data_IF_310085905644
#
_entry.id   IF_310085905644
#
_cell.length_a   1.000
_cell.length_b   1.000
_cell.length_c   1.000
_cell.angle_alpha   90.00
_cell.angle_beta   90.00
_cell.angle_gamma   90.00
#
_symmetry.space_group_name_H-M   'P 1'
#
loop_
_entity.id
_entity.type
_entity.pdbx_description
1 polymer ?
#
# COMPACT_ATOMS: atom_id res chain seq x y z
N UNK A 1 -10.75 2.08 -30.60
CA UNK A 1 -11.72 1.27 -29.71
C UNK A 1 -11.03 1.35 -28.37
N UNK A 2 -11.64 2.09 -27.34
CA UNK A 2 -10.94 2.24 -26.10
C UNK A 2 -11.28 1.02 -25.46
N UNK A 3 -10.26 0.12 -25.00
CA UNK A 3 -10.55 -0.72 -23.83
C UNK A 3 -10.22 -0.43 -22.79
N UNK A 4 -11.20 0.09 -22.10
CA UNK A 4 -11.05 0.63 -20.57
C UNK A 4 -10.24 -0.37 -19.59
N UNK A 5 -9.30 -0.34 -19.29
CA UNK A 5 -8.25 -0.74 -18.74
C UNK A 5 -9.04 -1.03 -17.08
N UNK A 6 -10.03 -2.49 -17.32
CA UNK A 6 -10.19 -2.44 -15.22
C UNK A 6 -8.85 -3.40 -15.24
N UNK A 7 -8.55 -2.40 -14.17
CA UNK A 7 -7.22 -1.96 -13.19
C UNK A 7 -7.63 -3.40 -12.61
N UNK A 8 -6.35 -4.34 -12.23
CA UNK A 8 -6.55 -5.63 -11.43
C UNK A 8 -6.82 -5.26 -9.81
N UNK A 9 -7.63 -6.09 -9.25
CA UNK A 9 -7.77 -6.04 -8.13
C UNK A 9 -5.87 -6.31 -7.30
N UNK A 10 -5.01 -6.75 -8.35
CA UNK A 10 -3.57 -6.79 -7.62
C UNK A 10 -2.62 -5.03 -8.44
N UNK A 11 -3.01 -4.54 -8.97
CA UNK A 11 -2.62 -3.52 -9.49
C UNK A 11 -1.95 -2.78 -8.45
N UNK A 12 -0.81 -2.32 -8.56
CA UNK A 12 -0.16 -1.58 -7.23
C UNK A 12 -0.28 -0.34 -7.64
N UNK A 13 -1.39 0.21 -8.98
CA UNK A 13 -1.83 1.74 -8.57
C UNK A 13 -3.17 1.88 -7.92
N UNK A 14 -3.47 0.96 -7.64
CA UNK A 14 -5.07 1.13 -7.23
C UNK A 14 -4.61 1.17 -5.23
N UNK A 15 -3.58 1.54 -5.12
CA UNK A 15 -3.03 1.30 -3.16
C UNK A 15 -2.27 2.58 -3.40
N UNK A 16 -2.66 3.59 -2.32
CA UNK A 16 -2.07 4.83 -1.99
C UNK A 16 -0.72 4.06 -1.33
N UNK A 17 0.57 5.17 -1.15
CA UNK A 17 1.20 5.25 -0.13
C UNK A 17 1.51 4.28 1.17
N UNK A 18 0.22 5.15 1.59
CA UNK A 18 -0.24 4.81 3.45
C UNK A 18 -0.54 3.25 3.76
N UNK A 19 -1.37 2.80 2.28
CA UNK A 19 -1.60 1.58 2.39
C UNK A 19 -0.51 0.49 1.96
N UNK A 20 0.44 0.82 1.28
CA UNK A 20 1.46 0.09 1.12
C UNK A 20 2.39 -0.20 1.93
N UNK A 21 2.59 0.79 2.99
CA UNK A 21 3.08 1.16 3.87
C UNK A 21 2.42 -0.15 5.19
N UNK A 22 1.32 0.14 5.47
CA UNK A 22 0.72 -0.71 6.40
C UNK A 22 0.97 -2.12 5.85
N UNK A 23 0.97 -2.15 4.70
CA UNK A 23 0.90 -3.97 4.36
C UNK A 23 2.14 -4.39 4.83
N UNK A 24 3.40 -3.46 4.37
CA UNK A 24 4.36 -3.92 4.59
C UNK A 24 5.13 -4.04 5.79
N UNK A 25 4.74 -3.18 6.66
CA UNK A 25 4.73 -3.63 8.05
C UNK A 25 3.95 -4.67 8.71
N UNK A 26 2.79 -5.01 8.29
CA UNK A 26 2.47 -6.30 8.37
C UNK A 26 3.20 -7.46 8.04
N UNK A 27 3.23 -7.15 7.31
CA UNK A 27 4.14 -8.72 6.11
C UNK A 27 5.66 -8.61 7.32
N UNK A 28 6.34 -7.36 7.32
CA UNK A 28 7.81 -7.44 8.04
C UNK A 28 7.32 -8.09 9.65
N UNK A 29 6.44 -7.98 10.72
CA UNK A 29 5.82 -7.82 11.59
C UNK A 29 5.87 -9.56 11.73
N UNK A 30 5.09 -10.20 11.03
CA UNK A 30 4.75 -11.59 10.87
C UNK A 30 5.99 -12.31 10.04
N UNK A 31 7.26 -11.59 10.47
CA UNK A 31 8.31 -12.23 9.49
C UNK A 31 8.69 -12.68 7.88
N UNK A 32 7.61 -12.12 7.30
CA UNK A 32 7.38 -12.30 5.82
C UNK A 32 8.58 -10.73 5.21
N UNK A 33 9.60 -11.31 4.82
CA UNK A 33 10.32 -10.64 3.92
C UNK A 33 10.06 -10.61 3.04
N UNK A 34 10.15 -11.81 2.06
CA UNK A 34 10.38 -12.17 0.95
C UNK A 34 9.15 -12.78 0.34
N UNK A 35 8.87 -12.78 -0.86
CA UNK A 35 7.81 -13.57 -1.63
C UNK A 35 7.78 -15.22 -1.90
N UNK A 36 8.84 -15.48 -1.44
CA UNK A 36 8.84 -17.12 -1.32
C UNK A 36 8.49 -17.25 0.39
N UNK A 37 8.97 -16.44 1.07
CA UNK A 37 8.66 -16.86 2.65
C UNK A 37 6.92 -16.44 2.36
N UNK A 38 6.31 -15.50 2.12
CA UNK A 38 4.88 -15.26 1.75
C UNK A 38 4.24 -16.23 0.91
N UNK A 39 4.44 -16.86 0.01
CA UNK A 39 4.04 -18.24 -0.34
C UNK A 39 4.17 -19.83 0.66
N UNK A 40 4.97 -19.53 1.45
CA UNK A 40 5.42 -20.47 2.03
C UNK A 40 4.27 -20.53 3.43
N UNK A 41 3.99 -19.49 3.75
CA UNK A 41 3.28 -18.56 5.23
C UNK A 41 1.89 -19.21 4.73
N UNK A 42 1.53 -20.20 6.26
CA UNK A 42 0.00 -20.46 7.07
C UNK A 42 -1.33 -19.90 6.74
N UNK A 43 -1.82 -20.25 5.36
CA UNK A 43 -2.94 -19.33 4.97
C UNK A 43 -3.87 -18.71 6.39
N UNK A 44 -4.00 -19.00 7.32
CA UNK A 44 -4.78 -18.61 8.38
C UNK A 44 -3.72 -16.96 9.10
N UNK A 45 -2.25 -17.35 8.96
CA UNK A 45 -1.42 -15.72 9.03
C UNK A 45 -2.09 -14.93 7.72
N UNK A 46 -2.09 -15.48 6.49
CA UNK A 46 -2.15 -14.78 5.61
C UNK A 46 -3.73 -13.76 5.65
N UNK A 47 -4.49 -14.71 6.21
CA UNK A 47 -5.58 -14.36 6.41
C UNK A 47 -5.90 -13.28 7.58
N UNK A 48 -5.35 -13.62 8.59
CA UNK A 48 -5.17 -12.60 9.31
C UNK A 48 -4.31 -10.91 9.15
N UNK A 49 -3.60 -11.29 8.43
CA UNK A 49 -2.95 -10.32 8.15
C UNK A 49 -4.05 -9.50 6.90
N UNK A 50 -4.24 -9.89 5.95
CA UNK A 50 -5.45 -9.34 5.11
C UNK A 50 -6.59 -9.05 5.65
N UNK A 51 -7.05 -9.29 7.06
CA UNK A 51 -8.01 -8.76 7.60
C UNK A 51 -7.72 -7.65 8.46
N UNK A 52 -6.48 -7.42 9.11
CA UNK A 52 -5.90 -6.49 10.17
C UNK A 52 -5.37 -5.61 9.19
N UNK A 53 -5.02 -5.64 7.72
CA UNK A 53 -5.06 -4.19 6.45
C UNK A 53 -6.37 -3.92 6.22
N UNK A 54 -7.13 -5.13 5.99
CA UNK A 54 -8.74 -3.99 5.96
C UNK A 54 -9.39 -3.24 6.78
N UNK A 55 -9.02 -3.66 7.91
CA UNK A 55 -9.95 -3.30 9.31
C UNK A 55 -9.15 -2.10 9.73
N UNK A 56 -7.66 -2.10 9.33
CA UNK A 56 -6.93 -0.70 10.19
C UNK A 56 -6.86 0.75 9.81
N UNK A 57 -7.85 1.27 11.30
CA UNK A 57 -8.14 2.65 11.03
C UNK A 57 -7.21 3.65 10.17
N UNK A 58 -6.10 3.52 9.66
CA UNK A 58 -5.15 4.06 8.75
C UNK A 58 -5.86 3.80 7.10
N UNK A 59 -6.56 2.62 7.04
CA UNK A 59 -7.27 2.13 5.86
C UNK A 59 -8.33 2.63 5.60
N UNK A 60 -9.00 2.41 6.72
CA UNK A 60 -10.22 3.21 6.96
C UNK A 60 -10.62 5.01 6.13
N UNK A 61 -9.64 5.55 7.18
CA UNK A 61 -9.30 6.74 7.35
C UNK A 61 -8.88 7.61 5.69
N UNK A 62 -8.54 6.24 4.88
CA UNK A 62 -7.77 6.62 3.32
C UNK A 62 -9.22 6.13 2.62
N UNK A 63 -10.56 5.75 3.00
CA UNK A 63 -11.89 5.21 2.29
C UNK A 63 -11.43 3.89 1.09
N UNK A 64 -10.02 3.18 1.65
CA UNK A 64 -9.74 2.66 0.54
C UNK A 64 -10.15 1.20 0.54
N UNK A 65 -10.84 0.75 0.15
CA UNK A 65 -11.35 -0.95 -0.05
C UNK A 65 -10.48 -1.76 -0.61
N UNK A 66 -9.66 -2.27 0.12
CA UNK A 66 -8.89 -3.47 -0.10
C UNK A 66 -9.68 -4.54 -0.19
N UNK A 67 -9.67 -5.11 -2.02
CA UNK A 67 -10.26 -5.96 -2.77
C UNK A 67 -10.12 -7.37 -2.35
N UNK A 68 -8.69 -7.92 -2.05
CA UNK A 68 -8.03 -8.54 -1.69
C UNK A 68 -8.75 -9.59 -1.45
N UNK A 69 -9.15 -10.70 -1.38
CA UNK A 69 -9.68 -12.03 -0.35
C UNK A 69 -8.33 -13.02 -0.25
N UNK A 70 -7.71 -13.56 -1.08
CA UNK A 70 -6.64 -14.61 -1.13
C UNK A 70 -5.50 -14.58 -1.21
N UNK A 71 -4.75 -15.78 -0.78
CA UNK A 71 -3.49 -15.66 -0.40
C UNK A 71 -2.82 -15.36 -2.22
N UNK A 72 -3.54 -16.09 -3.02
CA UNK A 72 -3.17 -15.99 -4.28
C UNK A 72 -2.71 -14.40 -4.92
N UNK A 73 -4.20 -14.00 -4.44
CA UNK A 73 -4.09 -12.20 -4.64
C UNK A 73 -2.38 -11.76 -4.31
N UNK A 74 -2.54 -11.40 -2.80
CA UNK A 74 -1.47 -10.97 -1.62
C UNK A 74 -0.19 -11.72 -2.60
N UNK A 75 0.12 -13.05 -2.84
CA UNK A 75 1.74 -12.82 -3.55
C UNK A 75 1.84 -11.92 -4.53
N UNK A 76 0.62 -12.04 -5.76
CA UNK A 76 0.81 -11.27 -7.42
C UNK A 76 1.05 -9.76 -6.50
N UNK A 77 0.05 -9.45 -5.99
CA UNK A 77 -0.10 -7.75 -5.50
C UNK A 77 1.64 -8.03 -4.83
N UNK A 78 2.01 -8.10 -4.15
CA UNK A 78 3.49 -7.95 -3.49
C UNK A 78 4.67 -8.37 -4.68
N UNK A 79 4.27 -8.91 -5.38
CA UNK A 79 5.45 -9.51 -6.42
C UNK A 79 5.00 -8.35 -7.41
N UNK A 80 3.97 -7.52 -7.67
CA UNK A 80 3.96 -6.33 -8.68
C UNK A 80 4.45 -4.91 -8.21
N UNK A 81 3.82 -5.07 -6.67
CA UNK A 81 4.55 -3.94 -5.79
C UNK A 81 5.86 -3.87 -5.66
N UNK A 82 7.15 -5.04 -5.56
CA UNK A 82 8.06 -5.34 -5.58
C UNK A 82 8.72 -4.86 -7.01
N UNK A 83 8.24 -4.99 -8.00
CA UNK A 83 8.54 -4.95 -9.43
C UNK A 83 8.20 -3.84 -9.87
N UNK A 84 7.41 -2.40 -9.53
CA UNK A 84 7.16 -1.25 -9.62
C UNK A 84 8.25 -0.49 -9.20
N UNK A 85 8.58 -0.68 -7.46
CA UNK A 85 9.46 0.38 -6.74
C UNK A 85 10.80 -0.31 -7.13
N UNK A 86 11.00 -1.25 -8.18
CA UNK A 86 12.40 -2.09 -8.14
C UNK A 86 13.45 -2.80 -7.00
N UNK A 87 12.27 -3.32 -6.10
CA UNK A 87 13.01 -3.68 -4.75
C UNK A 87 13.23 -5.00 -4.78
N UNK A 88 13.73 -5.74 -3.70
CA UNK A 88 14.10 -7.14 -3.76
C UNK A 88 12.94 -7.69 -2.15
N UNK A 89 12.98 -7.30 -1.27
CA UNK A 89 11.99 -7.34 -0.23
C UNK A 89 11.53 -6.26 0.69
N UNK A 90 10.59 -7.05 1.55
CA UNK A 90 9.55 -5.80 2.55
C UNK A 90 10.03 -4.67 2.93
N UNK A 91 11.48 -4.98 3.83
CA UNK A 91 12.04 -3.81 4.40
C UNK A 91 12.79 -2.39 2.91
N UNK A 92 13.19 -3.06 1.86
CA UNK A 92 13.49 -1.97 1.06
C UNK A 92 12.16 -1.26 0.35
N UNK A 93 11.03 -2.18 0.28
CA UNK A 93 9.87 -1.72 -0.38
C UNK A 93 9.24 -0.71 0.60
N UNK A 94 9.27 -1.37 2.22
CA UNK A 94 8.78 0.06 3.04
C UNK A 94 9.59 1.11 2.91
N UNK A 95 10.48 0.96 3.03
CA UNK A 95 11.91 2.08 2.30
C UNK A 95 11.70 3.10 1.29
N UNK A 96 11.44 2.38 -0.12
CA UNK A 96 10.67 2.92 -1.01
C UNK A 96 9.85 3.93 -0.95
N UNK A 97 8.48 3.37 -0.49
CA UNK A 97 7.51 3.92 -0.66
C UNK A 97 7.62 5.25 0.77
N UNK A 98 8.15 4.98 1.63
CA UNK A 98 8.64 6.04 2.93
C UNK A 98 8.82 7.27 2.30
N UNK A 99 10.02 7.02 1.53
CA UNK A 99 9.95 8.49 0.60
C UNK A 99 9.07 9.17 0.04
N UNK A 100 8.53 8.54 -1.02
CA UNK A 100 7.22 8.94 -1.82
C UNK A 100 6.12 9.36 -0.77
N UNK A 101 5.84 8.58 0.69
CA UNK A 101 4.93 9.35 1.04
C UNK A 101 5.64 10.72 2.25
N UNK A 102 6.43 10.66 2.31
CA UNK A 102 7.13 12.02 2.44
C UNK A 102 6.72 13.32 1.93
N UNK A 103 6.94 13.24 0.59
CA UNK A 103 6.85 14.00 -0.65
C UNK A 103 5.65 14.14 -0.68
N UNK A 104 4.33 13.35 -0.61
CA UNK A 104 2.83 13.27 -0.65
C UNK A 104 2.63 14.40 0.54
N UNK A 105 3.17 14.22 2.34
CA UNK A 105 2.78 14.80 2.78
C UNK A 105 3.50 16.34 2.95
N UNK A 106 4.38 16.42 2.50
CA UNK A 106 5.06 17.83 2.20
C UNK A 106 4.52 18.76 1.68
N UNK A 107 4.15 18.16 -0.03
CA UNK A 107 3.17 18.39 -0.84
C UNK A 107 1.73 19.09 -0.38
N UNK A 108 1.19 18.39 0.61
CA UNK A 108 -0.20 18.47 1.06
C UNK A 108 -0.57 19.64 2.06
N UNK A 109 0.90 19.79 2.93
CA UNK A 109 1.21 21.07 4.47
C UNK A 109 1.45 22.10 2.97
N UNK A 110 2.57 21.96 1.91
CA UNK A 110 2.47 23.70 1.31
C UNK A 110 1.42 23.70 0.54
N UNK A 111 0.34 22.80 0.26
CA UNK A 111 -0.73 23.62 -0.71
C UNK A 111 -1.82 24.04 0.49
N UNK A 112 -1.92 22.91 1.62
CA UNK A 112 -2.51 23.37 2.55
C UNK A 112 -2.34 24.99 3.05
N UNK A 113 -1.03 25.65 3.55
CA UNK A 113 -0.43 26.53 3.66
C UNK A 113 -0.98 27.83 2.43
N UNK A 114 -0.92 27.38 1.35
CA UNK A 114 -1.06 28.08 0.51
C UNK A 114 -3.23 28.50 0.14
N UNK A 115 -3.73 27.41 0.74
CA UNK A 115 -5.31 27.42 0.50
C UNK A 115 -5.55 28.60 1.66
N UNK A 116 -4.86 28.41 3.14
CA UNK A 116 -5.16 29.36 3.95
C UNK A 116 -4.60 31.13 4.01
N UNK A 117 -3.61 31.24 3.23
CA UNK A 117 -3.29 32.01 2.67
C UNK A 117 -4.31 32.98 1.81
N UNK A 118 -4.61 32.39 0.71
CA UNK A 118 -5.81 32.77 -0.14
C UNK A 118 -6.83 32.90 0.99
N UNK A 119 -7.63 32.09 1.50
CA UNK A 119 -8.77 32.53 1.97
C UNK A 119 -8.29 33.33 3.72
N UNK A 120 -7.01 33.79 4.02
CA UNK A 120 -6.89 35.59 4.83
C UNK A 120 -7.29 36.38 3.82
N UNK A 121 -6.46 36.23 2.55
CA UNK A 121 -6.43 37.84 2.21
C UNK A 121 -8.07 38.13 1.06
N UNK A 122 -9.35 37.53 1.55
CA UNK A 122 -10.12 37.75 1.04
C UNK A 122 -11.18 38.13 2.61
#
# INVERSE_FOLDING_TARGET
>A
MARGLMTSITDPETYNTRSILLLSQLLHINGIKTRDKLVTTPEDTISDILTQWKNHPSSKLANLHIKLNTVSQLIELYGNLLGRYNVGNTVELANAVYFDRIEELEGDISRYKQEFQEILQE
#
